data_IF_897361412422
#
_entry.id   IF_897361412422
#
_cell.length_a   1.000
_cell.length_b   1.000
_cell.length_c   1.000
_cell.angle_alpha   90.00
_cell.angle_beta   90.00
_cell.angle_gamma   90.00
#
_symmetry.space_group_name_H-M   'P 1'
#
loop_
_entity.id
_entity.type
_entity.pdbx_description
1 polymer ?
#
# COMPACT_ATOMS: atom_id res chain seq x y z
N UNK A 1 7.48 16.50 26.80
CA UNK A 1 6.14 16.40 26.34
C UNK A 1 5.37 15.73 27.22
N UNK A 2 4.52 16.70 27.88
CA UNK A 2 3.11 15.69 29.30
C UNK A 2 2.10 15.97 27.99
N UNK A 3 1.37 15.17 27.06
CA UNK A 3 0.18 15.03 26.60
C UNK A 3 -0.61 14.51 27.88
N UNK A 4 -1.37 15.50 27.93
CA UNK A 4 -2.81 15.49 28.75
C UNK A 4 -3.35 14.07 28.72
N UNK A 5 -4.26 13.42 29.85
CA UNK A 5 -4.72 12.02 29.34
C UNK A 5 -6.11 12.62 28.73
N UNK A 6 -6.66 13.53 28.73
CA UNK A 6 -7.58 14.11 28.77
C UNK A 6 -7.49 14.52 26.79
N UNK A 7 -6.49 15.00 26.21
CA UNK A 7 -6.24 15.02 24.83
C UNK A 7 -5.85 13.85 24.42
N UNK A 8 -5.40 12.86 24.84
CA UNK A 8 -5.69 11.40 24.47
C UNK A 8 -6.56 10.78 23.90
N UNK A 9 -7.82 10.97 25.05
CA UNK A 9 -9.04 10.39 25.32
C UNK A 9 -9.68 11.30 23.91
N UNK A 10 -9.69 12.11 23.60
CA UNK A 10 -10.42 13.28 23.11
C UNK A 10 -9.70 12.99 21.48
N UNK A 11 -8.60 12.53 20.98
CA UNK A 11 -7.98 12.54 19.99
C UNK A 11 -8.49 10.90 19.66
N UNK A 12 -8.74 10.29 20.33
CA UNK A 12 -9.07 8.55 20.01
C UNK A 12 -10.40 8.66 19.65
N UNK A 13 -11.52 9.31 20.21
CA UNK A 13 -12.66 9.39 20.16
C UNK A 13 -12.75 10.34 19.08
N UNK A 14 -12.28 11.46 18.68
CA UNK A 14 -12.14 12.17 17.93
C UNK A 14 -11.84 11.65 16.18
N UNK A 15 -10.76 10.54 16.34
CA UNK A 15 -10.08 9.89 15.04
C UNK A 15 -11.10 9.00 15.04
N UNK A 16 -11.96 8.07 16.31
CA UNK A 16 -12.80 7.17 15.86
C UNK A 16 -14.23 7.60 15.10
N UNK A 17 -14.62 8.59 15.92
CA UNK A 17 -15.77 9.33 14.72
C UNK A 17 -15.21 9.30 13.55
N UNK A 18 -14.52 10.52 13.21
CA UNK A 18 -13.89 10.54 11.65
C UNK A 18 -13.37 9.77 10.77
N UNK A 19 -13.09 8.11 11.82
CA UNK A 19 -13.03 7.08 10.81
C UNK A 19 -14.20 6.07 10.15
N UNK A 20 -14.94 6.20 11.43
CA UNK A 20 -16.01 5.55 11.48
C UNK A 20 -17.28 6.32 10.48
N UNK A 21 -17.02 7.37 10.56
CA UNK A 21 -18.27 7.95 10.16
C UNK A 21 -18.46 7.96 8.28
N UNK A 22 -17.11 7.99 7.75
CA UNK A 22 -16.77 7.97 6.71
C UNK A 22 -16.90 6.48 5.86
N UNK A 23 -16.68 5.76 6.64
CA UNK A 23 -16.85 4.14 6.26
C UNK A 23 -18.18 3.37 6.52
N UNK A 24 -18.86 4.06 7.62
CA UNK A 24 -20.53 3.47 8.02
C UNK A 24 -21.58 4.29 7.13
N UNK A 25 -21.28 5.87 6.55
CA UNK A 25 -22.03 6.19 5.67
C UNK A 25 -22.49 5.79 4.29
N UNK A 26 -21.16 5.25 3.86
CA UNK A 26 -21.59 4.49 2.35
C UNK A 26 -22.24 3.27 2.98
N UNK A 27 -21.66 2.17 3.44
CA UNK A 27 -21.94 0.80 3.97
C UNK A 27 -23.65 0.92 4.19
N UNK A 28 -24.09 1.99 5.02
CA UNK A 28 -25.66 2.48 5.49
C UNK A 28 -26.40 2.97 4.46
N UNK A 29 -25.44 3.54 3.73
CA UNK A 29 -26.82 4.30 2.59
C UNK A 29 -26.63 3.41 1.65
N UNK A 30 -25.88 2.16 0.91
CA UNK A 30 -25.59 1.82 -0.06
C UNK A 30 -26.18 0.35 0.00
N UNK A 31 -26.57 0.27 1.54
CA UNK A 31 -26.94 -1.49 1.69
C UNK A 31 -28.66 -1.60 1.09
N UNK A 32 -29.38 -0.84 1.00
CA UNK A 32 -30.65 -0.94 0.34
C UNK A 32 -30.23 -0.64 -0.94
N UNK A 33 -29.15 0.25 -1.68
CA UNK A 33 -29.32 -0.18 -3.27
C UNK A 33 -28.53 -0.77 -3.89
N UNK A 34 -29.06 -1.70 -5.06
CA UNK A 34 -27.90 -2.57 -5.80
C UNK A 34 -27.34 -1.99 -6.45
N UNK A 35 -26.18 -1.89 -6.59
CA UNK A 35 -25.02 -1.05 -7.58
C UNK A 35 -25.43 -1.36 -8.67
N UNK A 36 -24.94 -1.02 -9.79
CA UNK A 36 -25.20 -1.81 -11.22
C UNK A 36 -24.09 -2.33 -10.96
N UNK A 37 -23.62 -3.54 -11.50
CA UNK A 37 -22.98 -4.45 -11.57
C UNK A 37 -21.55 -4.27 -11.83
N UNK A 38 -21.43 -2.64 -13.05
CA UNK A 38 -20.34 -2.08 -13.27
C UNK A 38 -19.85 -1.36 -12.14
N UNK A 39 -20.53 -0.76 -11.49
CA UNK A 39 -19.78 0.40 -10.31
C UNK A 39 -19.26 -0.77 -9.49
N UNK A 40 -19.43 -1.87 -8.80
CA UNK A 40 -19.27 -3.21 -7.92
C UNK A 40 -18.08 -3.51 -8.49
N UNK A 41 -17.82 -3.91 -10.03
CA UNK A 41 -16.54 -4.61 -10.80
C UNK A 41 -15.81 -3.33 -10.77
N UNK A 42 -15.81 -1.63 -10.86
CA UNK A 42 -15.17 -0.90 -10.84
C UNK A 42 -14.11 -0.53 -9.86
N UNK A 43 -15.01 -0.52 -8.47
CA UNK A 43 -14.61 -0.46 -7.25
C UNK A 43 -13.92 -1.80 -6.66
N UNK A 44 -14.18 -2.91 -7.32
CA UNK A 44 -13.22 -4.30 -7.02
C UNK A 44 -11.73 -3.94 -7.51
N UNK A 45 -11.20 -3.04 -8.54
CA UNK A 45 -9.82 -2.71 -9.08
C UNK A 45 -9.58 -2.04 -8.46
N UNK A 46 -10.18 -0.96 -7.76
CA UNK A 46 -9.84 0.41 -6.80
C UNK A 46 -8.67 0.10 -6.38
N UNK A 47 -8.82 -1.17 -4.96
CA UNK A 47 -7.54 -1.46 -3.90
C UNK A 47 -6.30 -1.51 -5.17
N UNK A 48 -6.51 -2.63 -5.72
CA UNK A 48 -5.66 -2.74 -6.76
C UNK A 48 -4.72 -1.88 -7.53
N UNK A 49 -5.64 -1.07 -7.97
CA UNK A 49 -5.02 0.01 -8.92
C UNK A 49 -4.09 1.00 -8.53
N UNK A 50 -4.72 1.54 -6.49
CA UNK A 50 -3.67 2.43 -5.91
C UNK A 50 -2.70 1.74 -5.17
N UNK A 51 -2.82 0.19 -4.57
CA UNK A 51 -1.81 0.12 -4.86
C UNK A 51 -0.36 0.08 -5.63
N UNK A 52 -1.01 -0.36 -6.62
CA UNK A 52 -0.08 -0.16 -7.81
C UNK A 52 0.36 1.29 -7.95
N UNK A 53 -0.08 2.28 -8.07
CA UNK A 53 -0.31 3.38 -8.24
C UNK A 53 0.70 4.21 -6.78
N UNK A 54 0.86 3.71 -6.14
CA UNK A 54 1.66 3.76 -4.82
C UNK A 54 3.22 3.18 -5.03
N UNK A 55 2.94 2.06 -5.59
CA UNK A 55 4.10 1.62 -5.40
C UNK A 55 4.99 1.84 -6.50
N UNK A 56 4.26 2.35 -7.63
CA UNK A 56 5.30 2.80 -9.31
C UNK A 56 6.13 3.92 -8.71
N UNK A 57 6.26 4.79 -8.14
CA UNK A 57 7.10 5.99 -7.30
C UNK A 57 8.00 5.39 -6.72
N UNK A 58 7.47 4.72 -5.47
CA UNK A 58 8.54 4.08 -4.97
C UNK A 58 9.20 3.34 -5.68
N UNK A 59 9.17 2.48 -7.19
CA UNK A 59 10.34 2.14 -7.55
C UNK A 59 10.79 2.95 -8.41
N UNK A 60 9.76 4.03 -9.20
CA UNK A 60 10.73 4.68 -10.16
C UNK A 60 11.45 6.05 -9.84
N UNK A 61 10.99 6.33 -8.89
CA UNK A 61 11.40 8.16 -8.14
C UNK A 61 12.54 7.88 -7.41
N UNK A 62 13.71 7.85 -7.25
CA UNK A 62 14.47 8.55 -5.85
C UNK A 62 15.73 9.82 -6.05
N UNK A 63 15.20 10.14 -5.31
CA UNK A 63 15.46 11.63 -4.44
C UNK A 63 14.47 12.28 -5.61
N UNK A 64 14.39 12.83 -5.76
CA UNK A 64 13.42 14.18 -6.47
C UNK A 64 13.88 13.92 -8.51
N UNK A 65 14.70 12.64 -8.51
CA UNK A 65 15.14 12.48 -10.01
C UNK A 65 14.47 11.26 -10.61
N UNK A 66 14.13 11.19 -11.93
CA UNK A 66 13.56 10.23 -12.60
C UNK A 66 14.82 8.90 -12.64
N UNK A 67 14.83 8.42 -11.98
CA UNK A 67 16.16 7.36 -11.86
C UNK A 67 15.33 5.87 -12.81
N UNK A 68 15.78 5.95 -13.99
CA UNK A 68 15.39 4.94 -14.91
C UNK A 68 17.08 4.92 -15.23
N UNK A 69 17.96 5.11 -14.57
CA UNK A 69 19.13 4.60 -14.69
C UNK A 69 19.04 3.03 -14.24
N UNK A 70 19.57 1.94 -14.92
CA UNK A 70 20.79 1.04 -14.90
C UNK A 70 20.71 0.29 -13.33
N UNK A 71 21.41 1.88 -12.38
CA UNK A 71 21.84 1.90 -11.49
C UNK A 71 20.42 1.43 -10.52
N UNK A 72 19.50 2.25 -10.61
CA UNK A 72 18.61 2.14 -9.54
C UNK A 72 18.00 0.44 -9.30
N UNK A 73 18.63 -0.08 -8.04
CA UNK A 73 19.00 -0.96 -7.09
C UNK A 73 17.09 -1.64 -6.73
N UNK A 74 16.02 -0.41 -6.47
CA UNK A 74 14.79 -0.98 -6.53
C UNK A 74 14.06 -1.50 -7.45
N UNK A 75 14.56 -0.78 -8.80
CA UNK A 75 13.96 -1.70 -10.05
C UNK A 75 14.11 -2.67 -10.38
N UNK A 76 15.74 -3.07 -10.45
CA UNK A 76 16.01 -4.78 -10.51
C UNK A 76 15.51 -5.50 -9.16
N UNK A 77 15.29 -5.50 -7.74
CA UNK A 77 14.80 -5.90 -6.61
C UNK A 77 12.98 -6.36 -7.17
N UNK A 78 12.70 -5.50 -8.13
CA UNK A 78 10.98 -5.37 -8.15
C UNK A 78 10.58 -6.65 -9.41
N UNK A 79 11.70 -7.05 -10.54
CA UNK A 79 11.83 -7.99 -11.34
C UNK A 79 11.36 -9.33 -10.62
N UNK A 80 12.32 -9.98 -9.33
CA UNK A 80 11.99 -11.59 -8.83
C UNK A 80 11.00 -11.01 -8.06
N UNK A 81 10.60 -10.27 -7.31
CA UNK A 81 9.21 -9.77 -6.15
C UNK A 81 8.16 -10.51 -7.23
N UNK A 82 7.88 -9.96 -8.61
CA UNK A 82 7.01 -9.83 -9.66
C UNK A 82 6.85 -11.03 -10.11
N UNK A 83 7.93 -11.96 -9.96
CA UNK A 83 7.77 -13.35 -10.73
C UNK A 83 7.28 -14.24 -9.48
N UNK A 84 7.86 -13.90 -8.15
CA UNK A 84 7.10 -14.75 -6.88
C UNK A 84 5.39 -14.50 -6.85
N UNK A 85 5.63 -12.76 -7.25
CA UNK A 85 3.81 -12.17 -6.70
C UNK A 85 2.65 -13.03 -7.73
N UNK A 86 3.02 -13.36 -9.09
CA UNK A 86 1.84 -13.90 -10.30
C UNK A 86 2.41 -15.56 -9.80
N UNK A 87 3.05 -15.95 -9.54
CA UNK A 87 3.61 -17.32 -9.25
C UNK A 87 2.81 -17.74 -7.93
N UNK A 88 3.06 -17.50 -6.86
CA UNK A 88 2.74 -17.46 -5.85
C UNK A 88 1.24 -17.25 -5.27
N UNK A 89 0.54 -15.93 -6.00
CA UNK A 89 -0.62 -15.33 -5.65
C UNK A 89 -0.73 -15.30 -4.38
N UNK A 90 0.21 -15.04 -3.10
CA UNK A 90 0.33 -15.42 -2.04
C UNK A 90 0.56 -13.63 -1.76
N UNK A 91 0.05 -12.81 -0.67
CA UNK A 91 0.43 -11.72 0.20
C UNK A 91 1.68 -11.77 0.68
N UNK A 92 2.01 -12.65 1.16
CA UNK A 92 2.62 -12.84 2.83
C UNK A 92 4.07 -13.65 1.39
N UNK A 93 4.08 -14.49 0.26
CA UNK A 93 5.18 -14.56 0.05
C UNK A 93 5.55 -13.48 -0.78
N UNK A 94 5.11 -12.68 -1.71
CA UNK A 94 5.70 -11.49 -1.88
C UNK A 94 6.70 -11.00 -1.41
N UNK A 95 5.84 -10.45 0.10
CA UNK A 95 6.67 -9.82 1.30
C UNK A 95 8.03 -9.94 1.37
N UNK A 96 8.19 -11.55 1.90
CA UNK A 96 9.04 -12.45 2.32
C UNK A 96 9.83 -12.28 0.91
N UNK A 97 9.86 -12.49 0.00
CA UNK A 97 10.84 -12.39 -1.49
C UNK A 97 11.38 -10.91 -1.16
N UNK A 98 10.44 -9.86 -1.08
CA UNK A 98 10.79 -8.48 -1.50
C UNK A 98 11.89 -8.13 -0.23
N UNK A 99 12.01 -8.59 0.69
CA UNK A 99 12.32 -8.34 2.29
C UNK A 99 14.10 -8.93 2.31
N UNK A 100 13.78 -10.27 1.74
CA UNK A 100 14.83 -11.07 1.49
C UNK A 100 15.72 -10.42 0.26
N UNK A 101 15.22 -10.72 -1.01
CA UNK A 101 16.00 -9.32 -2.14
C UNK A 101 17.10 -8.21 -1.76
N UNK A 102 16.00 -7.11 -1.01
CA UNK A 102 16.38 -5.94 -0.33
C UNK A 102 17.47 -5.81 0.35
N UNK A 103 17.27 -7.15 1.78
CA UNK A 103 18.04 -7.24 2.66
C UNK A 103 19.38 -8.00 2.31
N UNK A 104 19.59 -9.12 1.52
CA UNK A 104 20.65 -9.93 0.88
C UNK A 104 21.39 -8.21 -0.45
N UNK A 105 20.56 -7.96 -0.83
CA UNK A 105 21.49 -6.51 -1.95
C UNK A 105 21.98 -5.59 -1.20
N UNK A 106 21.60 -4.92 0.19
CA UNK A 106 21.89 -4.32 0.94
C UNK A 106 23.13 -4.54 1.72
N UNK A 107 23.09 -5.81 2.45
CA UNK A 107 24.53 -6.58 2.91
C UNK A 107 25.67 -6.49 1.86
N UNK A 108 25.22 -6.84 0.68
CA UNK A 108 26.40 -6.94 -0.71
C UNK A 108 26.76 -5.52 -0.65
N UNK A 109 26.30 -3.94 -0.50
CA UNK A 109 26.63 -3.16 -0.59
C UNK A 109 27.12 -2.11 0.56
N UNK A 110 26.45 -2.89 1.58
CA UNK A 110 27.39 -2.59 3.10
C UNK A 110 28.51 -2.91 3.52
N UNK A 111 29.53 -3.87 2.96
CA UNK A 111 30.82 -4.69 2.54
C UNK A 111 31.68 -4.20 1.83
#
# INVERSE_FOLDING_TARGET
MQYSQETILVTIVGMMVVTYLPRLLPIALLSNKQFPAVVTQWLSYVPAAILSALLAPSLFIHNNNFSLSFDNMYLWSAIPVLIVAIRTKSFFGTIVTGMVVIAGWRYLLAM
#
